data_IF_908231734530
#
_entry.id   IF_908231734530
#
_cell.length_a   1.000
_cell.length_b   1.000
_cell.length_c   1.000
_cell.angle_alpha   90.00
_cell.angle_beta   90.00
_cell.angle_gamma   90.00
#
_symmetry.space_group_name_H-M   'P 1'
#
loop_
_entity.id
_entity.type
_entity.pdbx_description
1 polymer ?
#
# COMPACT_ATOMS: atom_id res chain seq x y z
N UNK A 1 17.24 -4.07 14.30
CA UNK A 1 18.13 -4.84 15.39
C UNK A 1 19.11 -4.05 16.26
N UNK A 2 18.68 -2.27 15.85
CA UNK A 2 19.36 -0.98 16.42
C UNK A 2 18.35 -0.70 17.27
N UNK A 3 18.21 -1.47 18.31
CA UNK A 3 16.85 -1.26 19.71
C UNK A 3 16.97 -2.58 20.43
N UNK A 4 18.28 -2.53 20.76
CA UNK A 4 18.74 -4.26 22.21
C UNK A 4 17.89 -3.87 23.13
N UNK A 5 17.09 -2.77 23.70
CA UNK A 5 17.18 -2.48 25.43
C UNK A 5 15.55 -2.47 25.08
N UNK A 6 14.52 -2.63 24.05
CA UNK A 6 13.40 -2.33 24.29
C UNK A 6 12.53 -3.53 23.41
N UNK A 7 11.44 -3.99 23.74
CA UNK A 7 10.48 -4.76 23.63
C UNK A 7 10.28 -4.31 21.82
N UNK A 8 10.01 -5.75 20.90
CA UNK A 8 9.54 -5.32 19.53
C UNK A 8 8.30 -6.30 19.07
N UNK A 9 7.97 -5.68 18.25
CA UNK A 9 6.92 -6.14 17.27
C UNK A 9 7.09 -5.82 15.84
N UNK A 10 6.76 -6.69 15.05
CA UNK A 10 6.66 -6.24 13.95
C UNK A 10 5.48 -7.13 13.17
N UNK A 11 5.42 -6.82 11.63
CA UNK A 11 4.03 -7.73 10.99
C UNK A 11 5.05 -8.32 9.78
N UNK A 12 4.60 -9.03 9.69
CA UNK A 12 5.28 -10.05 8.40
C UNK A 12 4.41 -9.37 7.37
N UNK A 13 5.32 -8.85 6.14
CA UNK A 13 5.31 -8.66 4.59
C UNK A 13 4.54 -9.34 3.52
N UNK A 14 3.40 -9.82 3.49
CA UNK A 14 2.76 -11.12 2.35
C UNK A 14 2.44 -10.47 1.48
N UNK A 15 2.10 -9.29 1.08
CA UNK A 15 1.29 -8.83 -0.21
C UNK A 15 1.92 -8.98 -1.10
N UNK A 16 3.09 -8.85 -1.35
CA UNK A 16 4.03 -9.57 -2.35
C UNK A 16 5.34 -10.71 -2.19
N UNK A 17 4.74 -11.09 -1.44
CA UNK A 17 5.28 -12.53 -1.36
C UNK A 17 5.04 -13.25 -2.41
N UNK A 18 6.38 -13.99 -3.31
CA UNK A 18 5.92 -15.02 -4.49
C UNK A 18 5.54 -16.27 -4.25
N UNK A 19 5.89 -16.92 -2.80
CA UNK A 19 4.98 -18.23 -2.59
C UNK A 19 3.40 -18.17 -2.29
N UNK A 20 3.24 -17.10 -1.28
CA UNK A 20 1.81 -16.41 -1.69
C UNK A 20 1.16 -16.00 -2.81
N UNK A 21 1.62 -15.46 -3.22
CA UNK A 21 1.23 -14.80 -5.02
C UNK A 21 0.93 -16.39 -5.83
N UNK A 22 2.10 -17.43 -5.52
CA UNK A 22 1.89 -18.38 -6.31
C UNK A 22 0.30 -19.42 -5.87
N UNK A 23 0.43 -19.57 -4.38
CA UNK A 23 -0.42 -20.05 -4.10
C UNK A 23 -2.00 -19.72 -4.44
N UNK A 24 -2.14 -18.73 -4.55
CA UNK A 24 -3.53 -17.72 -4.95
C UNK A 24 -3.58 -17.36 -6.40
N UNK A 25 -2.54 -17.78 -6.81
CA UNK A 25 -2.36 -17.99 -8.93
C UNK A 25 -2.80 -18.93 -9.13
N UNK A 26 -2.58 -20.29 -8.53
CA UNK A 26 -2.96 -21.80 -8.57
C UNK A 26 -4.48 -21.92 -8.13
N UNK A 27 -4.97 -21.40 -7.61
CA UNK A 27 -6.12 -21.38 -7.04
C UNK A 27 -6.67 -22.33 -5.66
N UNK A 28 -5.49 -22.21 -4.69
CA UNK A 28 -5.07 -22.68 -3.63
C UNK A 28 -6.63 -22.08 -2.77
N UNK A 29 -7.23 -23.40 -2.03
CA UNK A 29 -8.45 -23.13 -0.90
C UNK A 29 -7.94 -22.32 0.23
N UNK A 30 -8.95 -21.40 0.51
CA UNK A 30 -8.72 -20.41 1.49
C UNK A 30 -7.73 -21.18 3.52
N UNK A 31 -8.42 -22.27 3.32
CA UNK A 31 -7.19 -22.95 4.47
C UNK A 31 -5.97 -23.30 3.94
N UNK A 32 -5.01 -23.40 2.81
CA UNK A 32 -4.20 -23.62 2.49
C UNK A 32 -3.58 -21.84 2.42
N UNK A 33 -3.94 -20.77 2.50
CA UNK A 33 -3.72 -20.18 2.72
C UNK A 33 -3.24 -19.62 3.85
N UNK A 34 -4.67 -19.94 4.86
CA UNK A 34 -4.51 -19.74 6.31
C UNK A 34 -3.31 -20.55 6.82
N UNK A 35 -3.00 -21.80 6.51
CA UNK A 35 -2.25 -22.19 6.64
C UNK A 35 -0.24 -21.95 6.38
N UNK A 36 -0.42 -21.22 5.53
CA UNK A 36 1.15 -20.38 5.08
C UNK A 36 1.27 -19.35 5.99
N UNK A 37 -0.12 -18.84 6.47
CA UNK A 37 0.19 -17.32 7.11
C UNK A 37 -0.01 -17.70 8.13
N UNK A 38 -0.33 -18.86 8.82
CA UNK A 38 -0.20 -19.51 10.93
C UNK A 38 1.71 -20.13 10.48
N UNK A 39 1.77 -20.54 9.34
CA UNK A 39 3.11 -21.07 9.56
C UNK A 39 4.31 -19.67 9.69
N UNK A 40 4.03 -18.49 8.36
CA UNK A 40 4.79 -17.60 8.91
C UNK A 40 4.28 -16.74 10.40
N UNK A 41 3.79 -16.55 10.81
CA UNK A 41 3.22 -15.86 11.94
C UNK A 41 4.07 -17.12 13.36
N UNK A 42 3.78 -17.69 13.09
CA UNK A 42 4.73 -18.80 13.95
C UNK A 42 6.24 -18.84 13.88
N UNK A 43 6.88 -18.81 12.77
CA UNK A 43 7.99 -18.83 12.20
C UNK A 43 8.67 -17.61 12.38
N UNK A 44 7.93 -16.19 12.37
CA UNK A 44 8.44 -15.20 12.38
C UNK A 44 8.36 -14.50 14.22
N UNK A 45 7.60 -14.85 14.51
CA UNK A 45 7.13 -14.50 15.92
C UNK A 45 6.21 -12.85 15.79
N UNK A 46 5.93 -12.57 14.24
CA UNK A 46 5.20 -11.39 13.99
C UNK A 46 4.07 -11.07 14.56
N UNK A 47 3.47 -10.08 15.36
CA UNK A 47 2.49 -9.36 15.84
C UNK A 47 1.00 -9.50 14.37
N UNK A 48 1.67 -9.80 13.31
CA UNK A 48 0.32 -9.40 12.67
C UNK A 48 0.39 -9.61 10.86
N UNK A 49 0.02 -9.34 10.39
CA UNK A 49 -0.11 -9.49 8.87
C UNK A 49 0.31 -8.10 8.03
N UNK A 50 1.13 -7.44 7.26
CA UNK A 50 0.98 -6.23 6.83
C UNK A 50 1.05 -6.27 4.96
N UNK A 51 -0.01 -5.59 3.83
CA UNK A 51 0.05 -5.39 2.77
C UNK A 51 0.92 -4.15 2.83
N UNK A 52 2.00 -4.13 1.64
CA UNK A 52 2.05 -2.83 1.21
C UNK A 52 1.83 -3.23 -0.13
N UNK A 53 1.62 -2.03 -1.01
CA UNK A 53 1.22 -2.03 -2.41
C UNK A 53 0.66 -3.27 -3.22
N UNK A 54 -0.77 -4.02 -3.08
CA UNK A 54 -0.43 -5.28 -2.90
C UNK A 54 -0.03 -5.93 -4.39
N UNK A 55 0.61 -6.44 -4.27
CA UNK A 55 1.30 -7.50 -5.25
C UNK A 55 1.88 -6.42 -6.37
N UNK A 56 1.88 -5.08 -6.05
CA UNK A 56 2.40 -4.04 -7.05
C UNK A 56 4.00 -3.82 -7.00
N UNK A 57 4.43 -4.31 -5.86
CA UNK A 57 6.14 -4.49 -6.12
C UNK A 57 6.34 -5.70 -6.78
N UNK A 58 5.75 -6.78 -6.38
CA UNK A 58 5.84 -7.82 -7.25
C UNK A 58 5.70 -7.80 -9.12
N UNK A 59 5.14 -7.04 -9.46
CA UNK A 59 4.76 -6.51 -10.42
C UNK A 59 5.59 -5.46 -11.23
N UNK A 60 5.81 -4.88 -10.17
CA UNK A 60 7.17 -4.03 -10.76
C UNK A 60 8.57 -4.90 -11.11
N UNK A 61 8.58 -5.99 -10.46
CA UNK A 61 9.83 -6.86 -10.86
C UNK A 61 10.16 -7.30 -12.25
N UNK A 62 8.82 -7.30 -12.66
CA UNK A 62 7.93 -7.86 -14.24
C UNK A 62 7.87 -6.68 -15.34
N UNK A 63 8.30 -5.47 -15.15
CA UNK A 63 8.17 -3.78 -15.79
C UNK A 63 6.21 -3.54 -15.48
N UNK A 64 6.13 -3.88 -15.05
CA UNK A 64 4.39 -3.58 -14.86
C UNK A 64 4.66 -2.35 -13.76
N UNK A 65 4.09 -1.44 -14.41
CA UNK A 65 4.46 0.36 -13.55
C UNK A 65 3.43 0.75 -12.84
N UNK A 66 2.00 0.21 -13.48
CA UNK A 66 0.77 0.32 -12.31
C UNK A 66 0.54 -0.98 -12.28
N UNK A 67 -0.27 -0.86 -10.99
CA UNK A 67 -1.39 -1.89 -11.32
C UNK A 67 -2.88 -1.57 -10.31
N UNK A 68 -3.42 -1.53 -10.90
CA UNK A 68 -4.75 -0.88 -10.21
C UNK A 68 -5.69 -2.25 -9.15
N UNK A 69 -6.28 -1.76 -8.51
CA UNK A 69 -7.00 -2.74 -7.53
C UNK A 69 -7.75 -4.76 -8.23
N UNK A 70 -8.71 -4.24 -9.78
CA UNK A 70 -9.21 -5.17 -10.40
C UNK A 70 -8.06 -5.29 -11.63
N UNK A 71 -6.66 -4.86 -11.50
CA UNK A 71 -6.23 -5.55 -13.06
C UNK A 71 -5.09 -6.44 -12.46
N UNK A 72 -4.75 -7.66 -13.39
CA UNK A 72 -4.16 -8.59 -12.98
C UNK A 72 -2.69 -8.18 -13.27
N UNK A 73 -1.81 -9.02 -12.08
CA UNK A 73 -0.49 -8.51 -12.18
C UNK A 73 0.03 -9.80 -13.70
N UNK A 74 1.17 -9.06 -14.04
CA UNK A 74 1.82 -9.77 -15.56
C UNK A 74 2.15 -11.52 -15.42
N UNK A 75 2.70 -11.54 -14.07
CA UNK A 75 3.59 -12.87 -13.68
C UNK A 75 2.17 -13.73 -13.05
N UNK A 76 1.93 -13.64 -12.18
CA UNK A 76 0.51 -14.39 -11.59
C UNK A 76 -0.90 -14.44 -11.58
N UNK A 77 -1.06 -13.24 -12.91
CA UNK A 77 -2.88 -12.86 -13.36
C UNK A 77 -3.57 -13.37 -12.17
N UNK A 78 -3.28 -12.58 -10.93
CA UNK A 78 -3.75 -11.81 -9.48
C UNK A 78 -4.18 -10.74 -9.74
N UNK A 79 -5.37 -9.69 -9.10
CA UNK A 79 -5.27 -8.63 -8.62
C UNK A 79 -5.20 -8.05 -7.35
N UNK A 80 -4.77 -7.10 -7.31
CA UNK A 80 -5.03 -6.47 -5.59
C UNK A 80 -5.86 -7.13 -4.65
N UNK A 81 -7.00 -7.17 -5.33
CA UNK A 81 -8.21 -7.49 -4.35
C UNK A 81 -8.54 -8.24 -4.23
N UNK A 82 -8.04 -9.34 -4.87
CA UNK A 82 -7.57 -11.09 -4.59
C UNK A 82 -6.98 -11.12 -3.34
N UNK A 83 -5.76 -10.80 -3.28
CA UNK A 83 -4.78 -10.23 -2.53
C UNK A 83 -5.04 -10.34 -1.05
N UNK A 84 -5.78 -9.08 -1.02
CA UNK A 84 -6.04 -8.34 0.33
C UNK A 84 -7.31 -9.40 0.58
N UNK A 85 -8.00 -9.28 -0.27
CA UNK A 85 -9.05 -10.48 0.32
C UNK A 85 -9.13 -11.97 1.03
N UNK A 86 -7.99 -13.15 0.16
CA UNK A 86 -7.75 -13.97 1.03
C UNK A 86 -6.79 -13.23 2.24
N UNK A 87 -6.23 -12.43 2.31
CA UNK A 87 -5.66 -11.82 3.76
C UNK A 87 -5.54 -11.65 4.71
N UNK A 88 -7.13 -10.62 4.68
CA UNK A 88 -8.26 -10.12 5.16
C UNK A 88 -8.95 -11.54 6.13
N UNK A 89 -9.17 -12.31 5.20
CA UNK A 89 -9.86 -13.59 5.28
C UNK A 89 -9.31 -14.86 6.59
N UNK A 90 -7.64 -14.53 6.18
CA UNK A 90 -6.72 -15.28 7.06
C UNK A 90 -6.62 -14.98 8.59
N UNK A 91 -6.42 -13.75 8.22
CA UNK A 91 -6.09 -12.83 9.68
C UNK A 91 -7.44 -13.17 10.45
N UNK A 92 -9.12 -12.71 9.83
CA UNK A 92 -9.89 -13.18 10.88
C UNK A 92 -10.38 -14.71 11.13
N UNK A 93 -9.84 -15.50 10.57
CA UNK A 93 -10.28 -17.21 10.14
C UNK A 93 -9.27 -17.40 11.24
N UNK A 94 -8.00 -16.77 11.28
CA UNK A 94 -6.71 -17.46 12.76
C UNK A 94 -6.91 -16.48 13.71
N UNK A 95 -7.61 -15.95 14.00
CA UNK A 95 -8.15 -14.65 15.06
C UNK A 95 -6.75 -14.14 15.53
N UNK A 96 -5.85 -13.58 14.32
CA UNK A 96 -5.12 -12.95 14.43
C UNK A 96 -5.49 -11.44 15.07
N UNK A 97 -5.02 -11.01 16.66
CA UNK A 97 -5.47 -9.62 17.19
C UNK A 97 -5.44 -8.54 16.71
N UNK A 98 -4.42 -8.22 15.67
CA UNK A 98 -4.17 -7.20 15.03
C UNK A 98 -5.00 -7.26 13.40
N UNK A 99 -5.33 -6.64 13.17
CA UNK A 99 -6.33 -6.60 11.70
C UNK A 99 -4.88 -6.61 10.76
N UNK A 100 -5.66 -7.15 9.20
CA UNK A 100 -4.66 -6.49 8.25
C UNK A 100 -4.11 -5.12 8.23
N UNK A 101 -3.03 -4.72 8.03
CA UNK A 101 -2.53 -3.70 7.90
C UNK A 101 -2.09 -3.27 6.50
N UNK A 102 -2.95 -2.21 5.90
CA UNK A 102 -2.67 -2.08 4.56
C UNK A 102 -2.35 -0.93 4.47
N UNK A 103 -0.58 -0.79 3.65
CA UNK A 103 -0.71 0.58 2.52
C UNK A 103 -1.18 0.21 1.28
N UNK A 104 -2.02 0.84 1.19
CA UNK A 104 -2.88 0.83 -0.25
C UNK A 104 -1.86 0.63 -1.68
N UNK A 105 -2.20 0.62 -3.06
CA UNK A 105 -1.61 1.09 -3.91
C UNK A 105 -1.68 2.36 -4.65
N UNK A 106 -0.81 3.54 -5.40
CA UNK A 106 -0.91 4.63 -6.03
C UNK A 106 -0.88 5.43 -4.95
N UNK A 107 -0.02 5.53 -3.77
CA UNK A 107 0.41 6.50 -2.68
C UNK A 107 1.13 7.63 -3.18
N UNK A 108 0.35 8.55 -3.36
CA UNK A 108 0.89 10.23 -3.74
C UNK A 108 0.22 10.59 -5.02
N UNK A 109 -0.37 9.59 -5.17
CA UNK A 109 -0.84 9.70 -6.90
C UNK A 109 -2.21 10.67 -6.86
N UNK A 110 -2.40 11.66 -8.02
CA UNK A 110 -3.56 12.25 -7.78
C UNK A 110 -5.02 11.58 -8.78
N UNK A 111 -5.91 11.11 -7.42
CA UNK A 111 -6.92 10.88 -7.77
C UNK A 111 -6.95 9.30 -7.01
N UNK A 112 -5.69 9.15 -6.18
CA UNK A 112 -5.66 7.70 -5.27
C UNK A 112 -6.57 7.45 -4.10
N UNK A 113 -7.57 8.42 -3.91
CA UNK A 113 -8.61 7.87 -3.17
C UNK A 113 -9.57 6.86 -3.73
N UNK A 114 -10.23 6.77 -4.94
CA UNK A 114 -10.75 5.77 -5.29
C UNK A 114 -10.16 4.66 -5.25
N UNK A 115 -8.96 4.23 -5.68
CA UNK A 115 -8.00 3.13 -5.24
C UNK A 115 -7.76 2.59 -3.89
N UNK A 116 -7.91 3.50 -3.40
CA UNK A 116 -8.34 3.23 -1.43
C UNK A 116 -9.21 2.88 -1.17
N UNK A 117 -10.57 3.56 -1.42
CA UNK A 117 -12.06 2.90 -1.05
C UNK A 117 -12.14 1.44 -1.87
N UNK A 118 -11.62 0.65 -3.03
CA UNK A 118 -11.46 -0.18 -3.49
C UNK A 118 -10.52 -1.15 -2.81
N UNK A 119 -9.66 -0.72 -2.55
CA UNK A 119 -8.66 -1.63 -1.72
C UNK A 119 -9.93 -1.65 0.00
N UNK A 120 -10.35 -1.03 0.48
CA UNK A 120 -11.28 -0.72 1.39
C UNK A 120 -12.16 -2.44 0.73
N UNK A 121 -13.01 -1.46 0.41
CA UNK A 121 -14.00 -2.84 -0.05
C UNK A 121 -13.29 -3.86 -0.54
N UNK A 122 -12.41 -4.53 -0.66
CA UNK A 122 -11.68 -6.00 -1.23
C UNK A 122 -11.72 -6.63 -0.01
N UNK A 123 -11.85 -5.79 1.32
CA UNK A 123 -11.84 -6.62 2.59
C UNK A 123 -13.17 -7.13 2.78
N UNK A 124 -14.06 -7.39 2.29
CA UNK A 124 -15.47 -7.41 2.53
C UNK A 124 -16.04 -7.50 3.57
N UNK A 125 -15.29 -6.10 4.49
CA UNK A 125 -16.03 -5.76 5.57
C UNK A 125 -15.43 -6.86 6.79
N UNK A 126 -14.43 -7.40 6.79
CA UNK A 126 -13.14 -7.96 7.26
C UNK A 126 -12.82 -6.62 8.61
N UNK A 127 -12.13 -6.68 9.36
CA UNK A 127 -11.24 -6.00 9.89
C UNK A 127 -9.75 -5.55 9.49
N UNK A 128 -9.49 -4.54 8.50
CA UNK A 128 -8.37 -3.88 8.29
C UNK A 128 -8.25 -2.62 8.80
N UNK A 129 -6.87 -2.23 8.93
CA UNK A 129 -6.23 -0.91 9.02
C UNK A 129 -5.32 -0.15 8.02
N UNK A 130 -5.76 1.03 7.56
CA UNK A 130 -4.94 1.62 6.53
C UNK A 130 -3.78 2.68 6.86
N UNK A 131 -3.04 1.89 7.30
CA UNK A 131 -1.89 3.53 7.47
C UNK A 131 -1.44 4.56 6.61
N UNK A 132 -1.03 5.28 6.78
CA UNK A 132 -0.80 6.69 6.80
C UNK A 132 -1.54 7.55 5.70
N UNK A 133 -3.01 7.34 5.99
CA UNK A 133 -4.25 7.79 5.26
C UNK A 133 -4.17 8.73 4.24
N UNK A 134 -3.59 10.17 5.13
CA UNK A 134 -3.56 10.77 3.80
C UNK A 134 -2.59 10.89 2.65
N UNK A 135 -1.88 10.21 2.86
CA UNK A 135 -0.70 9.88 1.07
C UNK A 135 -1.86 8.63 0.59
N UNK A 136 -3.02 8.51 0.77
CA UNK A 136 -4.24 7.12 -0.02
C UNK A 136 -4.84 8.22 -0.17
N UNK A 137 -5.42 9.72 0.13
CA UNK A 137 -6.71 10.66 0.17
C UNK A 137 -6.57 12.07 -0.52
N UNK A 138 -5.61 11.46 -2.05
CA UNK A 138 -5.49 12.61 -3.46
C UNK A 138 -6.67 12.62 -3.94
N UNK A 139 -7.03 13.50 -4.56
CA UNK A 139 -8.27 14.23 -4.98
C UNK A 139 -7.71 14.37 -6.76
N UNK A 140 -8.19 14.76 -7.28
CA UNK A 140 -8.07 15.05 -8.89
C UNK A 140 -8.47 16.24 -9.49
N UNK A 141 -8.77 16.91 -8.58
CA UNK A 141 -9.64 18.44 -9.18
C UNK A 141 -9.04 19.48 -9.19
N UNK A 142 -8.16 19.68 -8.57
CA UNK A 142 -7.32 20.86 -8.23
C UNK A 142 -6.63 21.34 -9.66
N UNK A 143 -5.59 22.26 -8.91
CA UNK A 143 -4.08 22.67 -10.10
C UNK A 143 -3.09 21.46 -10.44
N UNK A 144 -3.11 21.20 -11.68
CA UNK A 144 -1.88 20.03 -11.87
C UNK A 144 -3.02 18.53 -11.56
N UNK A 145 -4.21 18.80 -11.46
CA UNK A 145 -4.83 17.52 -11.24
C UNK A 145 -5.01 17.31 -9.97
N UNK A 146 -4.15 18.17 -8.60
CA UNK A 146 -4.16 17.81 -7.20
C UNK A 146 -4.95 18.17 -6.65
N UNK A 147 -5.78 17.37 -5.59
CA UNK A 147 -6.85 17.99 -4.66
C UNK A 147 -6.57 17.53 -3.21
N UNK A 148 -7.21 17.36 -2.56
CA UNK A 148 -7.62 17.00 -1.23
C UNK A 148 -8.73 16.30 -1.45
N UNK A 149 -8.33 14.92 -1.01
CA UNK A 149 -10.18 14.48 -1.43
C UNK A 149 -10.62 13.61 0.28
N UNK A 150 -9.68 14.14 1.48
CA UNK A 150 -9.90 13.45 2.91
C UNK A 150 -11.26 13.91 3.00
N UNK A 151 -12.38 14.25 3.01
CA UNK A 151 -13.87 14.39 3.50
C UNK A 151 -14.14 13.37 2.73
N UNK A 152 -13.81 13.20 1.23
CA UNK A 152 -14.64 11.53 0.63
C UNK A 152 -14.21 10.46 1.82
N UNK A 153 -12.85 10.42 1.60
CA UNK A 153 -12.54 9.42 2.45
C UNK A 153 -13.11 9.18 4.33
N UNK A 154 -13.21 10.65 4.92
CA UNK A 154 -13.26 10.60 6.13
C UNK A 154 -15.13 10.33 5.67
N UNK A 155 -15.62 10.81 5.20
CA UNK A 155 -16.93 10.44 5.61
C UNK A 155 -17.32 8.69 4.95
N UNK A 156 -16.69 8.11 3.90
CA UNK A 156 -16.36 6.76 4.18
C UNK A 156 -15.90 5.85 4.96
N UNK A 157 -14.96 6.09 5.55
CA UNK A 157 -14.28 5.43 6.63
C UNK A 157 -15.36 5.44 7.70
N UNK A 158 -16.25 6.63 8.05
CA UNK A 158 -16.47 6.43 9.26
C UNK A 158 -18.34 5.70 9.08
N UNK A 159 -18.03 5.17 7.93
CA UNK A 159 -19.78 4.30 7.49
C UNK A 159 -19.26 2.87 7.83
N UNK A 160 -18.09 2.43 8.16
CA UNK A 160 -17.52 1.11 8.14
C UNK A 160 -17.18 0.48 9.37
N UNK A 161 -17.83 -0.02 10.45
CA UNK A 161 -17.57 0.06 11.59
C UNK A 161 -15.83 -1.41 12.04
N UNK A 162 -15.42 -1.51 10.90
CA UNK A 162 -14.31 -2.79 11.30
C UNK A 162 -13.13 -2.78 10.49
N UNK A 163 -13.26 -0.92 10.44
CA UNK A 163 -12.26 -0.22 9.48
C UNK A 163 -11.63 0.78 10.69
N UNK A 164 -9.82 0.96 10.58
CA UNK A 164 -9.01 1.59 11.43
C UNK A 164 -8.01 2.37 10.16
N UNK A 165 -7.60 3.73 10.95
CA UNK A 165 -6.26 4.18 9.81
C UNK A 165 -5.79 4.90 10.68
N UNK A 166 -4.34 5.17 10.41
CA UNK A 166 -3.50 6.41 11.43
C UNK A 166 -3.40 7.10 10.09
N UNK A 167 -2.80 8.32 10.68
CA UNK A 167 -2.18 9.67 10.30
C UNK A 167 -0.75 9.64 10.17
N UNK A 168 0.17 8.96 9.09
CA UNK A 168 1.41 9.18 9.30
C UNK A 168 2.28 10.41 9.78
N UNK A 169 3.67 10.48 10.58
CA UNK A 169 4.15 12.25 10.83
C UNK A 169 4.29 12.05 9.44
N UNK A 170 3.76 13.56 9.05
CA UNK A 170 4.43 14.01 8.29
C UNK A 170 5.86 15.06 8.21
N UNK A 171 6.77 14.80 7.88
CA UNK A 171 7.53 15.18 8.65
C UNK A 171 7.87 16.39 7.16
N UNK A 172 7.85 17.77 7.62
CA UNK A 172 8.18 18.80 6.62
C UNK A 172 9.58 19.14 6.23
N UNK A 173 10.34 18.38 5.34
CA UNK A 173 11.29 18.96 4.64
C UNK A 173 11.77 19.28 3.39
N UNK A 174 12.68 19.79 2.75
CA UNK A 174 13.15 19.93 1.57
C UNK A 174 13.60 18.51 0.58
N UNK A 175 13.32 17.36 0.86
CA UNK A 175 13.67 16.20 0.60
C UNK A 175 12.50 15.18 0.26
N UNK A 176 11.88 14.28 -0.88
CA UNK A 176 11.36 13.23 -0.83
C UNK A 176 11.89 12.07 -0.80
N UNK A 177 11.89 10.73 -0.54
CA UNK A 177 12.28 9.71 -0.52
C UNK A 177 11.58 8.95 -1.85
N UNK A 178 12.24 8.28 -2.81
CA UNK A 178 12.28 8.16 -3.94
C UNK A 178 12.63 6.55 -3.92
N UNK A 179 12.18 5.47 -4.06
CA UNK A 179 12.62 4.33 -4.84
C UNK A 179 13.34 3.90 -6.03
N UNK A 180 14.00 2.97 -6.37
CA UNK A 180 14.70 2.43 -7.53
C UNK A 180 14.60 3.07 -9.01
N UNK A 181 13.32 2.93 -9.54
CA UNK A 181 13.20 3.63 -10.73
C UNK A 181 12.97 4.85 -10.81
N UNK A 182 13.10 5.36 -9.85
CA UNK A 182 12.42 7.03 -9.59
C UNK A 182 12.96 7.74 -10.18
N UNK A 183 14.60 8.20 -10.76
CA UNK A 183 14.53 8.61 -12.00
C UNK A 183 13.96 8.83 -12.92
N UNK A 184 14.04 7.48 -13.68
CA UNK A 184 13.46 7.29 -14.84
C UNK A 184 11.58 7.86 -14.46
N UNK A 185 11.10 7.40 -13.42
CA UNK A 185 9.71 8.15 -13.50
C UNK A 185 9.57 9.47 -13.07
N UNK A 186 10.67 10.05 -12.12
CA UNK A 186 10.43 11.36 -12.22
C UNK A 186 10.66 12.11 -13.51
N UNK A 187 11.87 11.63 -14.28
CA UNK A 187 11.86 12.36 -16.05
C UNK A 187 10.52 12.28 -16.42
N UNK A 188 9.61 11.17 -16.65
CA UNK A 188 8.43 10.88 -17.12
C UNK A 188 7.44 12.17 -16.38
N UNK A 189 7.92 11.99 -15.38
CA UNK A 189 6.41 13.09 -14.76
C UNK A 189 7.14 14.51 -14.63
N UNK A 190 8.09 14.45 -14.86
CA UNK A 190 8.52 16.04 -14.68
C UNK A 190 8.17 16.95 -16.16
N UNK A 191 7.85 15.84 -17.36
CA UNK A 191 7.59 16.47 -18.62
C UNK A 191 5.82 16.14 -18.38
N UNK A 192 5.33 16.29 -17.52
CA UNK A 192 3.61 16.16 -16.87
C UNK A 192 3.29 17.61 -16.26
N UNK A 193 4.35 17.78 -15.03
CA UNK A 193 4.41 18.91 -14.08
C UNK A 193 5.96 19.54 -14.02
N UNK A 194 6.39 20.14 -14.74
CA UNK A 194 7.73 20.76 -15.21
C UNK A 194 8.16 21.30 -13.79
N UNK A 195 7.38 22.23 -13.46
CA UNK A 195 7.34 22.92 -11.87
C UNK A 195 7.54 22.43 -10.95
N UNK A 196 6.92 21.22 -10.49
CA UNK A 196 6.21 20.76 -9.32
C UNK A 196 6.63 19.28 -9.58
N UNK A 197 7.38 19.03 -8.07
CA UNK A 197 7.40 17.25 -7.66
C UNK A 197 6.65 16.99 -6.99
N UNK A 198 6.38 15.96 -7.54
CA UNK A 198 5.36 15.16 -6.94
C UNK A 198 5.35 13.70 -6.07
N UNK A 199 5.76 14.00 -5.02
CA UNK A 199 6.67 13.04 -4.17
C UNK A 199 5.39 11.61 -4.46
N UNK A 200 5.84 11.19 -5.26
CA UNK A 200 5.44 9.69 -5.69
C UNK A 200 6.36 8.37 -5.01
N UNK A 201 5.47 7.32 -3.48
CA UNK A 201 6.36 6.85 -3.59
C UNK A 201 6.32 5.59 -4.05
N UNK A 202 7.50 5.16 -5.05
CA UNK A 202 7.22 3.64 -5.89
C UNK A 202 8.42 2.86 -4.91
N UNK A 203 7.13 2.45 -4.41
CA UNK A 203 8.52 0.79 -4.25
C UNK A 203 8.23 0.01 -5.01
N UNK A 204 9.95 0.17 -4.79
CA UNK A 204 10.29 -0.98 -5.59
C UNK A 204 12.00 -1.43 -4.34
N UNK A 205 12.29 -3.02 -4.54
CA UNK A 205 13.53 -3.80 -4.28
C UNK A 205 14.59 -2.75 -4.20
N UNK A 206 14.89 -1.70 -5.51
CA UNK A 206 15.91 -1.38 -6.06
C UNK A 206 17.00 -0.53 -5.19
N UNK A 207 16.34 -0.11 -3.89
CA UNK A 207 16.66 0.95 -3.05
C UNK A 207 16.07 2.34 -3.28
N UNK A 208 15.96 3.12 -2.25
CA UNK A 208 15.50 4.47 -1.89
C UNK A 208 16.72 5.13 -2.53
N UNK A 209 16.42 5.95 -3.13
CA UNK A 209 16.75 7.92 -3.65
C UNK A 209 16.35 9.23 -3.28
N UNK A 210 17.16 9.92 -1.90
CA UNK A 210 16.50 11.40 -1.80
C UNK A 210 17.00 12.39 -2.54
N UNK A 211 15.61 13.06 -3.07
CA UNK A 211 15.90 14.14 -4.24
C UNK A 211 15.18 15.54 -3.33
N UNK A 212 16.05 16.45 -3.66
CA UNK A 212 15.66 17.77 -3.03
C UNK A 212 14.24 18.16 -3.91
N UNK A 213 13.46 18.45 -2.84
CA UNK A 213 11.91 18.72 -2.97
C UNK A 213 11.71 20.11 -2.57
N UNK A 214 10.95 21.09 -3.56
CA UNK A 214 11.13 22.40 -3.62
C UNK A 214 9.03 22.62 -3.33
N UNK A 215 9.54 23.29 -1.94
CA UNK A 215 7.97 23.70 -1.54
C UNK A 215 6.96 25.06 -2.21
N UNK A 216 5.80 24.94 -2.79
CA UNK A 216 5.51 25.82 -3.05
C UNK A 216 3.44 25.95 -1.94
N UNK A 217 3.05 26.57 -2.50
CA UNK A 217 1.85 26.94 -1.49
C UNK A 217 0.85 25.56 -1.65
N UNK A 218 1.32 25.20 -3.56
CA UNK A 218 0.28 23.94 -3.78
C UNK A 218 0.77 22.23 -2.96
N UNK A 219 2.08 22.42 -2.54
CA UNK A 219 2.68 21.32 -2.08
C UNK A 219 1.81 20.42 -0.71
N UNK A 220 1.08 21.81 0.08
CA UNK A 220 -0.01 20.96 0.81
C UNK A 220 -1.28 20.71 0.14
N UNK A 221 -1.67 19.42 0.82
CA UNK A 221 -3.27 18.75 0.23
C UNK A 221 -4.11 18.50 1.62
#
# INVERSE_FOLDING_TARGET
ADTPFIDKGGYALLGNDDFLLDLISRGAHQSEINDYVAFILKATQCIGIKVVNPGGINAFKFNQRALNVDENSVRYKITPRKIVRVLARAVYELGVPHPLHVHCSNLGVPGNFKSTIETIKAAEGLPVHITHIQFHSYGNNGDRNFSSASAEITEYINKIPNLTCDVGQVLFGQTATMSGDSMKQHANHSHAHPDKWLCMDIECEAGCGVVPFKYTDQSFV
#
